data_IF_410384053273
#
_entry.id   IF_410384053273
#
_cell.length_a   1.000
_cell.length_b   1.000
_cell.length_c   1.000
_cell.angle_alpha   90.00
_cell.angle_beta   90.00
_cell.angle_gamma   90.00
#
_symmetry.space_group_name_H-M   'P 1'
#
loop_
_entity.id
_entity.type
_entity.pdbx_description
1 polymer ?
#
# COMPACT_ATOMS: atom_id res chain seq x y z
N UNK A 1 1.90 -34.03 -59.95
CA UNK A 1 3.60 -34.15 -59.58
C UNK A 1 3.47 -34.37 -58.00
N UNK A 2 3.71 -35.40 -57.73
CA UNK A 2 4.07 -35.93 -56.24
C UNK A 2 5.16 -34.86 -55.72
N UNK A 3 4.56 -34.07 -54.61
CA UNK A 3 5.93 -33.62 -53.80
C UNK A 3 6.51 -34.80 -53.18
N UNK A 4 7.92 -33.99 -53.25
CA UNK A 4 9.32 -34.46 -53.24
C UNK A 4 8.98 -35.60 -51.44
N UNK A 5 8.47 -34.35 -50.78
CA UNK A 5 8.95 -34.48 -49.22
C UNK A 5 7.33 -34.30 -48.78
N UNK A 6 6.84 -35.11 -48.18
CA UNK A 6 5.21 -35.59 -47.54
C UNK A 6 5.31 -36.87 -46.16
N UNK A 7 4.38 -35.55 -45.20
CA UNK A 7 4.11 -36.86 -44.40
C UNK A 7 2.40 -37.45 -44.84
N UNK A 8 2.18 -38.40 -44.56
CA UNK A 8 1.07 -38.96 -44.19
C UNK A 8 0.92 -40.10 -42.91
N UNK A 9 -0.49 -39.98 -42.80
CA UNK A 9 -1.58 -40.59 -41.48
C UNK A 9 -0.50 -42.43 -42.18
N UNK A 10 -0.47 -42.70 -40.87
CA UNK A 10 -0.40 -44.54 -41.04
C UNK A 10 -1.70 -44.99 -40.56
N UNK A 11 -1.88 -46.15 -40.50
CA UNK A 11 -3.00 -46.83 -40.50
C UNK A 11 -3.54 -47.07 -39.18
N UNK A 12 -2.46 -46.94 -38.25
CA UNK A 12 -2.82 -46.78 -36.88
C UNK A 12 -3.42 -45.32 -36.33
N UNK A 13 -2.77 -44.29 -36.92
CA UNK A 13 -3.14 -42.83 -36.59
C UNK A 13 -4.09 -42.44 -37.70
N UNK A 14 -4.67 -42.98 -38.25
CA UNK A 14 -5.43 -43.16 -39.33
C UNK A 14 -7.00 -43.50 -38.37
N UNK A 15 -6.78 -44.32 -37.38
CA UNK A 15 -7.77 -45.36 -36.60
C UNK A 15 -7.65 -45.00 -35.57
N UNK A 16 -7.00 -44.37 -34.57
CA UNK A 16 -6.85 -43.79 -33.79
C UNK A 16 -7.93 -42.50 -33.87
N UNK A 17 -7.81 -41.80 -35.28
CA UNK A 17 -7.94 -40.35 -35.35
C UNK A 17 -10.37 -40.26 -35.62
N UNK A 18 -10.33 -41.44 -36.48
CA UNK A 18 -11.80 -41.69 -36.55
C UNK A 18 -12.38 -42.07 -35.13
N UNK A 19 -11.38 -43.05 -34.33
CA UNK A 19 -11.84 -43.45 -32.79
C UNK A 19 -12.37 -42.06 -32.27
N UNK A 20 -11.51 -41.07 -32.12
CA UNK A 20 -11.09 -40.09 -31.60
C UNK A 20 -12.27 -39.11 -31.76
N UNK A 21 -12.56 -38.54 -33.07
CA UNK A 21 -13.49 -38.00 -33.72
C UNK A 21 -15.26 -38.61 -33.46
N UNK A 22 -15.29 -40.21 -33.56
CA UNK A 22 -16.61 -40.86 -33.31
C UNK A 22 -17.09 -40.99 -31.75
N UNK A 23 -16.41 -41.03 -30.57
CA UNK A 23 -16.32 -40.49 -28.86
C UNK A 23 -16.69 -39.48 -28.90
N UNK A 24 -15.89 -37.88 -29.65
CA UNK A 24 -16.25 -37.15 -28.94
C UNK A 24 -15.14 -36.79 -28.25
N UNK A 25 -13.69 -37.78 -28.06
CA UNK A 25 -12.56 -37.87 -27.59
C UNK A 25 -11.76 -36.64 -28.21
N UNK A 26 -10.40 -36.31 -27.54
CA UNK A 26 -9.15 -35.88 -27.94
C UNK A 26 -8.08 -36.85 -28.18
N UNK A 27 -6.98 -36.98 -29.14
CA UNK A 27 -5.90 -37.54 -29.28
C UNK A 27 -4.66 -36.83 -29.24
N UNK A 28 -3.55 -37.12 -28.28
CA UNK A 28 -2.72 -36.63 -28.18
C UNK A 28 -1.59 -36.83 -28.60
N UNK A 29 -0.78 -35.91 -29.42
CA UNK A 29 0.66 -36.38 -29.88
C UNK A 29 1.31 -35.82 -29.01
N UNK A 30 2.20 -36.97 -28.49
CA UNK A 30 3.22 -37.12 -27.51
C UNK A 30 4.55 -36.48 -27.58
N UNK A 31 5.24 -37.26 -28.71
CA UNK A 31 6.78 -37.56 -28.90
C UNK A 31 6.55 -37.23 -30.64
N UNK A 32 7.85 -36.78 -30.62
CA UNK A 32 8.16 -36.80 -32.02
C UNK A 32 9.50 -37.22 -32.36
N UNK A 33 9.52 -38.30 -33.17
CA UNK A 33 10.88 -39.09 -33.43
C UNK A 33 11.49 -38.64 -34.83
N UNK A 34 13.00 -38.98 -35.19
CA UNK A 34 13.36 -38.56 -35.75
C UNK A 34 14.45 -39.22 -36.45
N UNK A 35 14.62 -39.74 -37.85
CA UNK A 35 15.24 -41.31 -38.07
C UNK A 35 16.25 -40.54 -39.41
N UNK A 36 17.28 -41.49 -40.02
CA UNK A 36 18.51 -41.00 -40.53
C UNK A 36 17.72 -41.85 -41.66
N UNK A 37 16.73 -42.76 -42.16
CA UNK A 37 16.19 -43.44 -42.80
C UNK A 37 17.26 -44.86 -43.46
N UNK A 38 18.28 -45.39 -42.57
CA UNK A 38 19.12 -46.07 -43.10
C UNK A 38 19.71 -45.91 -43.71
N UNK A 39 20.16 -44.84 -43.55
CA UNK A 39 21.14 -43.82 -44.84
C UNK A 39 20.79 -43.73 -46.25
N UNK A 40 19.06 -43.69 -46.46
CA UNK A 40 18.39 -43.10 -47.63
C UNK A 40 17.09 -42.81 -46.95
N UNK A 41 17.00 -41.56 -48.14
CA UNK A 41 15.25 -41.24 -47.94
C UNK A 41 14.09 -42.22 -48.70
N UNK A 42 13.71 -41.96 -46.62
CA UNK A 42 12.42 -43.37 -47.27
C UNK A 42 11.38 -42.61 -47.47
N UNK A 43 10.31 -43.47 -48.39
CA UNK A 43 9.55 -43.43 -49.02
C UNK A 43 7.86 -43.88 -47.53
N UNK A 44 7.70 -42.77 -47.17
CA UNK A 44 5.93 -42.75 -46.19
C UNK A 44 5.28 -43.64 -46.68
N UNK A 45 4.91 -45.10 -45.79
CA UNK A 45 3.90 -45.56 -46.07
C UNK A 45 3.11 -46.36 -45.06
N UNK A 46 1.46 -45.62 -45.53
CA UNK A 46 0.76 -46.16 -44.34
C UNK A 46 0.68 -47.11 -43.61
N UNK A 47 1.34 -48.12 -44.03
CA UNK A 47 1.47 -49.57 -42.95
C UNK A 47 2.45 -49.82 -42.13
N UNK A 48 3.49 -48.30 -41.77
CA UNK A 48 4.59 -48.34 -41.10
C UNK A 48 3.94 -48.43 -39.56
N UNK A 49 4.76 -48.69 -38.63
CA UNK A 49 4.51 -48.79 -37.06
C UNK A 49 5.57 -48.61 -36.40
N UNK A 50 6.71 -48.19 -36.96
CA UNK A 50 8.02 -47.67 -36.69
C UNK A 50 8.85 -46.56 -38.11
N UNK A 51 9.33 -45.93 -37.68
CA UNK A 51 10.46 -45.03 -38.27
C UNK A 51 11.83 -46.53 -39.16
N UNK A 52 11.89 -46.10 -40.10
CA UNK A 52 13.13 -47.34 -40.40
C UNK A 52 14.49 -47.53 -39.44
N UNK A 53 15.17 -46.45 -39.62
CA UNK A 53 16.36 -45.98 -38.63
C UNK A 53 15.98 -45.05 -37.86
N UNK A 54 15.08 -45.05 -36.80
CA UNK A 54 15.31 -43.61 -34.95
C UNK A 54 16.18 -43.48 -35.25
N UNK A 55 17.05 -42.33 -34.91
CA UNK A 55 18.53 -41.82 -33.71
C UNK A 55 17.91 -40.95 -33.51
N UNK A 56 16.50 -40.42 -32.76
CA UNK A 56 16.25 -39.69 -31.54
C UNK A 56 14.86 -39.54 -31.41
N UNK A 57 14.02 -39.78 -30.22
CA UNK A 57 12.70 -39.31 -30.10
C UNK A 57 12.74 -38.38 -28.39
N UNK A 58 11.75 -37.13 -28.47
CA UNK A 58 11.55 -36.80 -27.34
C UNK A 58 10.28 -36.00 -27.22
N UNK A 59 10.16 -35.14 -26.49
CA UNK A 59 8.40 -34.70 -26.13
C UNK A 59 8.34 -33.78 -27.54
N UNK A 60 7.17 -33.65 -27.98
CA UNK A 60 6.55 -32.21 -28.76
C UNK A 60 6.39 -31.12 -28.13
N UNK A 61 7.18 -30.36 -29.04
CA UNK A 61 7.23 -29.06 -27.94
C UNK A 61 5.59 -27.84 -28.16
N UNK A 62 5.32 -28.50 -29.31
CA UNK A 62 3.85 -27.87 -29.89
C UNK A 62 3.40 -28.18 -31.32
N UNK A 63 2.03 -28.25 -30.52
CA UNK A 63 0.90 -28.82 -31.83
C UNK A 63 0.01 -27.53 -32.22
N UNK A 64 0.10 -27.36 -33.30
CA UNK A 64 -0.69 -25.88 -33.56
C UNK A 64 -2.08 -26.45 -35.09
N UNK A 65 -2.41 -25.48 -35.08
CA UNK A 65 -3.25 -25.75 -36.92
C UNK A 65 -2.45 -24.69 -37.52
N UNK A 66 -2.45 -25.47 -38.91
CA UNK A 66 -1.99 -23.73 -39.70
C UNK A 66 -3.12 -23.04 -40.13
N UNK A 67 -3.10 -21.80 -39.67
CA UNK A 67 -3.84 -20.84 -39.96
C UNK A 67 -4.21 -20.56 -41.12
N UNK A 68 -3.82 -20.93 -42.37
CA UNK A 68 -4.50 -20.89 -44.03
C UNK A 68 -5.06 -22.24 -44.31
N UNK A 69 -4.76 -23.20 -43.67
CA UNK A 69 -4.98 -24.43 -43.86
C UNK A 69 -5.77 -25.47 -42.58
N UNK A 70 -6.95 -24.72 -42.12
CA UNK A 70 -7.75 -25.85 -41.23
C UNK A 70 -7.64 -26.88 -40.84
N UNK A 71 -7.38 -27.81 -41.67
CA UNK A 71 -7.39 -29.33 -41.60
C UNK A 71 -6.06 -30.21 -41.87
N UNK A 72 -4.84 -28.81 -41.56
CA UNK A 72 -3.16 -29.02 -41.36
C UNK A 72 -2.61 -28.59 -39.77
N UNK A 73 -2.38 -29.92 -39.09
CA UNK A 73 -1.42 -29.77 -37.76
C UNK A 73 -0.08 -29.66 -38.22
N UNK A 74 0.42 -28.96 -37.24
CA UNK A 74 2.07 -28.51 -37.16
C UNK A 74 2.39 -28.69 -36.20
N UNK A 75 3.38 -30.00 -36.04
CA UNK A 75 3.85 -30.76 -34.73
C UNK A 75 5.26 -30.71 -34.90
N UNK A 76 5.56 -29.56 -34.01
CA UNK A 76 7.17 -29.19 -34.03
C UNK A 76 7.88 -29.72 -32.80
N UNK A 77 9.12 -29.69 -32.82
CA UNK A 77 9.95 -30.26 -31.87
C UNK A 77 11.40 -29.60 -32.09
N UNK A 78 11.99 -29.02 -30.99
CA UNK A 78 13.48 -28.71 -31.24
C UNK A 78 14.23 -29.86 -30.78
N UNK A 79 15.10 -29.38 -31.56
CA UNK A 79 16.22 -30.58 -30.89
C UNK A 79 17.61 -29.60 -30.83
N UNK A 80 18.01 -29.43 -29.42
CA UNK A 80 18.80 -28.52 -28.51
C UNK A 80 20.75 -28.92 -28.94
N UNK A 81 21.52 -28.36 -28.74
CA UNK A 81 22.86 -28.41 -29.63
C UNK A 81 23.54 -29.36 -28.97
N UNK A 82 23.37 -29.92 -27.83
CA UNK A 82 24.06 -31.27 -27.16
C UNK A 82 23.65 -32.55 -27.93
N UNK A 83 22.56 -32.56 -28.74
CA UNK A 83 22.47 -33.49 -29.27
C UNK A 83 22.34 -33.40 -31.08
N UNK A 84 23.23 -34.51 -31.77
CA UNK A 84 23.23 -34.62 -32.85
C UNK A 84 24.58 -36.04 -33.72
N UNK A 85 25.12 -35.49 -34.16
CA UNK A 85 25.83 -36.92 -34.88
C UNK A 85 25.14 -36.98 -36.01
N UNK A 86 23.85 -37.11 -36.65
CA UNK A 86 22.86 -38.04 -36.91
C UNK A 86 23.26 -37.05 -38.42
N UNK A 87 22.17 -37.99 -39.83
CA UNK A 87 21.32 -37.10 -40.93
C UNK A 87 19.66 -37.38 -40.52
N UNK A 88 19.30 -36.21 -40.76
CA UNK A 88 17.96 -36.58 -40.63
C UNK A 88 17.29 -36.44 -41.81
N UNK A 89 16.10 -37.77 -42.10
CA UNK A 89 15.97 -38.39 -43.57
C UNK A 89 14.21 -38.39 -43.65
N UNK A 90 14.07 -39.33 -42.17
CA UNK A 90 12.53 -39.12 -41.34
C UNK A 90 11.85 -38.63 -40.20
N UNK A 91 10.91 -38.39 -40.18
CA UNK A 91 9.91 -37.81 -39.24
C UNK A 91 9.22 -38.54 -38.98
N UNK A 92 8.63 -38.82 -37.52
CA UNK A 92 7.37 -39.75 -37.15
C UNK A 92 6.97 -38.68 -35.83
N UNK A 93 5.45 -39.00 -35.90
CA UNK A 93 4.80 -38.81 -34.69
C UNK A 93 4.13 -39.95 -33.82
N UNK A 94 4.01 -39.94 -32.50
CA UNK A 94 3.74 -40.91 -31.59
C UNK A 94 2.85 -40.03 -30.98
N UNK A 95 1.74 -40.93 -30.42
CA UNK A 95 0.86 -40.94 -29.33
C UNK A 95 1.11 -41.51 -27.62
N UNK A 96 0.13 -41.16 -26.85
CA UNK A 96 0.85 -41.42 -25.66
C UNK A 96 0.69 -42.74 -25.46
N UNK A 97 0.33 -43.87 -25.94
CA UNK A 97 0.37 -45.68 -26.33
C UNK A 97 2.30 -45.63 -26.87
N UNK A 98 2.82 -45.04 -27.46
CA UNK A 98 3.93 -45.23 -28.24
C UNK A 98 3.73 -45.73 -29.55
N UNK A 99 2.24 -45.78 -30.42
CA UNK A 99 2.14 -46.18 -31.41
C UNK A 99 1.86 -44.92 -32.60
N UNK A 100 2.52 -45.45 -33.36
CA UNK A 100 3.39 -44.31 -34.87
C UNK A 100 1.93 -43.72 -35.58
N UNK A 101 1.47 -42.80 -35.22
CA UNK A 101 0.43 -41.78 -35.63
C UNK A 101 0.59 -41.32 -37.18
N UNK A 102 2.08 -40.58 -37.41
CA UNK A 102 2.15 -40.29 -38.64
C UNK A 102 3.93 -40.75 -38.98
N UNK A 103 3.96 -40.25 -40.33
CA UNK A 103 5.18 -40.66 -40.94
C UNK A 103 5.49 -39.82 -42.08
N UNK A 104 6.91 -39.05 -42.17
CA UNK A 104 7.08 -38.22 -43.36
C UNK A 104 8.73 -38.64 -43.25
N UNK A 105 8.78 -37.72 -44.77
CA UNK A 105 10.24 -37.95 -45.26
C UNK A 105 10.52 -36.43 -45.05
N UNK A 106 11.93 -36.41 -44.74
CA UNK A 106 12.54 -34.85 -44.82
C UNK A 106 13.70 -34.47 -45.75
N UNK A 107 14.06 -33.46 -46.02
CA UNK A 107 15.20 -33.08 -46.98
C UNK A 107 16.45 -33.26 -46.08
N UNK A 108 17.08 -34.30 -46.41
CA UNK A 108 18.52 -34.64 -45.97
C UNK A 108 19.71 -33.27 -45.44
N UNK A 109 19.48 -33.67 -44.14
CA UNK A 109 19.65 -32.43 -43.08
C UNK A 109 20.91 -33.39 -42.06
N UNK A 110 21.93 -32.67 -42.03
CA UNK A 110 22.73 -33.24 -40.97
C UNK A 110 22.97 -32.13 -40.06
N UNK A 111 22.13 -32.93 -38.39
CA UNK A 111 22.55 -32.17 -37.18
C UNK A 111 23.41 -32.77 -35.97
N UNK A 112 24.65 -31.62 -36.66
CA UNK A 112 25.85 -32.05 -35.58
C UNK A 112 26.02 -31.80 -34.49
N UNK A 113 26.47 -32.51 -33.50
CA UNK A 113 26.55 -32.71 -31.92
C UNK A 113 27.67 -31.60 -31.73
N UNK A 114 27.50 -30.72 -30.44
CA UNK A 114 28.43 -30.05 -29.89
C UNK A 114 29.86 -30.30 -30.01
N UNK A 115 30.38 -31.64 -30.10
CA UNK A 115 31.45 -31.99 -29.44
C UNK A 115 32.32 -32.30 -31.13
N UNK A 116 31.70 -32.06 -32.38
CA UNK A 116 32.15 -32.02 -33.40
C UNK A 116 32.41 -30.37 -33.62
N UNK A 117 32.31 -29.63 -32.83
CA UNK A 117 32.67 -28.65 -32.75
C UNK A 117 31.84 -27.07 -33.30
N UNK A 118 30.73 -27.74 -33.66
CA UNK A 118 29.55 -27.03 -34.23
C UNK A 118 27.84 -27.25 -33.57
N UNK A 119 28.02 -26.85 -32.71
CA UNK A 119 26.74 -26.59 -31.30
C UNK A 119 26.06 -25.83 -32.53
N UNK A 120 24.86 -26.49 -32.47
CA UNK A 120 23.15 -26.18 -33.76
C UNK A 120 22.40 -26.20 -32.93
N UNK A 121 21.60 -25.37 -32.95
CA UNK A 121 19.92 -25.93 -31.81
C UNK A 121 18.94 -25.60 -33.39
N UNK A 122 17.90 -27.07 -33.79
CA UNK A 122 17.00 -27.43 -35.18
C UNK A 122 16.30 -27.69 -34.89
N UNK A 123 15.34 -26.05 -35.02
CA UNK A 123 13.47 -26.64 -35.29
C UNK A 123 12.93 -28.02 -36.18
N UNK A 124 12.79 -28.92 -35.99
CA UNK A 124 11.90 -29.77 -37.15
C UNK A 124 10.41 -29.29 -37.19
N UNK A 125 10.00 -28.97 -37.77
CA UNK A 125 8.47 -29.46 -38.03
C UNK A 125 7.69 -30.56 -39.28
N UNK A 126 7.06 -31.13 -38.45
CA UNK A 126 5.64 -31.78 -39.84
C UNK A 126 4.64 -31.48 -39.47
N UNK A 127 4.38 -31.10 -41.00
CA UNK A 127 2.57 -30.86 -41.16
C UNK A 127 2.23 -32.06 -41.97
N UNK A 128 0.86 -32.06 -41.54
CA UNK A 128 0.30 -33.42 -41.60
C UNK A 128 -1.49 -32.56 -42.14
N UNK A 129 -1.81 -33.70 -42.68
CA UNK A 129 -3.09 -33.37 -43.20
C UNK A 129 -4.12 -33.59 -42.41
N UNK A 130 -5.21 -33.63 -41.81
CA UNK A 130 -6.06 -34.77 -40.78
C UNK A 130 -7.16 -34.50 -41.37
N UNK A 131 -8.12 -35.54 -41.08
CA UNK A 131 -9.83 -35.25 -41.66
C UNK A 131 -10.58 -34.50 -40.26
N UNK A 132 -10.00 -34.37 -39.17
CA UNK A 132 -10.48 -33.17 -38.51
C UNK A 132 -10.02 -32.56 -37.40
N UNK A 133 -9.36 -31.55 -37.54
CA UNK A 133 -8.26 -31.23 -36.38
C UNK A 133 -9.38 -30.84 -34.91
N UNK A 134 -10.39 -31.16 -35.07
CA UNK A 134 -10.74 -31.38 -32.93
C UNK A 134 -10.86 -31.98 -32.48
N UNK A 135 -10.28 -33.35 -32.95
CA UNK A 135 -9.90 -34.88 -32.87
C UNK A 135 -8.43 -34.50 -32.39
N UNK A 136 -7.95 -33.56 -32.15
CA UNK A 136 -6.58 -33.42 -31.55
C UNK A 136 -6.23 -32.42 -30.92
N UNK A 137 -5.28 -32.96 -29.87
CA UNK A 137 -4.81 -31.86 -28.57
C UNK A 137 -4.49 -30.77 -29.42
N UNK A 138 -4.50 -29.55 -28.66
CA UNK A 138 -2.94 -28.61 -29.26
C UNK A 138 -2.57 -28.23 -28.08
N UNK A 139 -1.24 -28.76 -28.33
CA UNK A 139 0.03 -28.67 -27.16
C UNK A 139 0.85 -27.10 -27.15
N UNK A 140 0.93 -27.03 -26.31
CA UNK A 140 2.20 -26.06 -25.94
C UNK A 140 2.99 -25.86 -24.85
N UNK A 141 4.59 -26.36 -25.17
CA UNK A 141 5.18 -26.64 -24.43
C UNK A 141 6.18 -24.85 -24.27
N UNK A 142 5.78 -24.13 -23.18
CA UNK A 142 6.82 -22.97 -22.81
C UNK A 142 8.20 -22.88 -22.50
N UNK A 143 8.50 -23.96 -22.01
CA UNK A 143 9.89 -24.16 -21.41
C UNK A 143 10.99 -24.44 -21.79
N UNK A 144 10.66 -25.10 -23.50
CA UNK A 144 11.48 -25.31 -24.87
C UNK A 144 11.60 -24.66 -26.19
N UNK A 145 10.13 -24.28 -25.84
CA UNK A 145 10.33 -23.06 -27.27
C UNK A 145 10.99 -22.05 -27.73
N UNK A 146 11.62 -21.68 -28.57
CA UNK A 146 11.91 -20.56 -29.09
C UNK A 146 10.91 -19.58 -29.86
N UNK A 147 10.44 -19.17 -28.85
CA UNK A 147 9.32 -18.29 -28.94
C UNK A 147 9.42 -17.42 -30.24
N UNK A 148 8.60 -17.73 -31.50
CA UNK A 148 8.51 -16.54 -32.78
C UNK A 148 8.02 -15.23 -31.88
N UNK A 149 8.36 -14.32 -32.57
CA UNK A 149 7.94 -12.86 -31.65
C UNK A 149 6.52 -12.87 -32.50
N UNK A 150 5.81 -13.68 -33.08
CA UNK A 150 4.67 -13.27 -33.01
C UNK A 150 3.81 -14.20 -32.21
N UNK A 151 4.28 -15.42 -31.85
CA UNK A 151 3.41 -16.40 -31.11
C UNK A 151 3.85 -15.43 -29.54
N UNK A 152 5.12 -14.94 -29.16
CA UNK A 152 4.90 -14.01 -27.82
C UNK A 152 3.99 -12.97 -27.86
N UNK A 153 3.93 -12.33 -28.85
CA UNK A 153 2.78 -11.33 -29.52
C UNK A 153 1.50 -11.88 -29.16
N UNK A 154 1.05 -13.12 -29.95
CA UNK A 154 -0.14 -13.36 -29.58
C UNK A 154 -0.95 -13.98 -28.30
N UNK A 155 0.49 -14.51 -27.46
CA UNK A 155 0.38 -15.03 -26.23
C UNK A 155 -0.03 -14.33 -25.24
N UNK A 156 0.14 -12.73 -25.30
CA UNK A 156 0.59 -11.75 -24.78
C UNK A 156 -0.86 -10.79 -24.46
N UNK A 157 -1.08 -10.76 -26.10
CA UNK A 157 -2.82 -10.25 -26.06
C UNK A 157 -3.95 -11.21 -25.70
N UNK A 158 -3.71 -12.83 -25.62
CA UNK A 158 -4.56 -13.42 -25.35
C UNK A 158 -4.16 -13.13 -23.56
N UNK A 159 -3.37 -13.21 -23.25
CA UNK A 159 -3.27 -12.92 -21.58
C UNK A 159 -3.38 -11.52 -20.80
N UNK A 160 -3.54 -10.38 -21.69
CA UNK A 160 -4.35 -9.18 -21.79
C UNK A 160 -5.74 -9.05 -21.78
N UNK A 161 -6.33 -9.60 -22.49
CA UNK A 161 -7.56 -10.04 -23.09
C UNK A 161 -8.31 -10.90 -21.94
N UNK A 162 -7.48 -11.68 -21.28
CA UNK A 162 -7.95 -12.44 -19.99
C UNK A 162 -8.14 -12.02 -19.03
N UNK A 163 -7.36 -10.87 -18.62
CA UNK A 163 -6.93 -9.95 -17.58
C UNK A 163 -8.28 -8.83 -17.67
N UNK A 164 -8.26 -8.66 -18.83
CA UNK A 164 -9.62 -6.94 -19.08
C UNK A 164 -10.66 -7.65 -18.95
N UNK A 165 -10.96 -9.38 -19.20
CA UNK A 165 -12.24 -9.83 -19.05
C UNK A 165 -12.16 -10.28 -17.64
N UNK A 166 -11.14 -10.39 -16.89
CA UNK A 166 -11.37 -10.92 -15.22
C UNK A 166 -11.25 -9.69 -14.48
N UNK A 167 -10.99 -8.53 -14.65
CA UNK A 167 -10.88 -7.13 -14.40
C UNK A 167 -12.71 -6.65 -14.56
N UNK A 168 -13.66 -6.80 -15.88
CA UNK A 168 -14.70 -6.46 -15.84
C UNK A 168 -15.54 -7.27 -14.74
N UNK A 169 -15.26 -8.37 -14.44
CA UNK A 169 -16.34 -8.91 -13.55
C UNK A 169 -15.64 -9.01 -11.90
N UNK A 170 -14.68 -8.38 -11.70
CA UNK A 170 -14.46 -8.33 -10.01
C UNK A 170 -14.38 -6.14 -9.93
N UNK A 171 -13.99 -5.78 -11.15
CA UNK A 171 -14.33 -4.12 -10.62
C UNK A 171 -15.42 -3.52 -11.47
N UNK A 172 -16.19 -2.73 -11.24
CA UNK A 172 -17.23 -1.82 -11.91
C UNK A 172 -15.94 -0.56 -12.55
N UNK A 173 -16.60 -0.40 -14.10
CA UNK A 173 -15.83 0.45 -14.88
C UNK A 173 -16.02 1.84 -13.90
N UNK A 174 -15.26 2.73 -14.59
CA UNK A 174 -15.49 3.98 -14.10
C UNK A 174 -16.94 4.84 -14.81
N UNK A 175 -17.56 3.87 -16.08
CA UNK A 175 -18.87 4.81 -16.55
C UNK A 175 -19.74 3.29 -15.60
N UNK A 176 -20.10 2.43 -15.26
CA UNK A 176 -20.50 1.31 -14.38
C UNK A 176 -20.78 1.87 -12.99
N UNK A 177 -19.51 2.33 -12.38
CA UNK A 177 -19.99 3.23 -10.97
C UNK A 177 -20.65 4.99 -11.19
N UNK A 178 -19.92 5.96 -12.28
CA UNK A 178 -20.86 6.80 -12.64
C UNK A 178 -22.36 6.31 -12.31
N UNK A 179 -22.78 5.32 -13.57
CA UNK A 179 -24.16 5.06 -13.59
C UNK A 179 -24.97 4.41 -12.71
N UNK A 180 -24.34 3.59 -12.36
CA UNK A 180 -24.66 2.60 -11.03
C UNK A 180 -25.03 3.75 -9.24
N UNK A 181 -24.05 4.80 -9.32
CA UNK A 181 -24.31 5.60 -8.18
C UNK A 181 -25.41 6.83 -8.72
N UNK A 182 -25.31 7.25 -10.13
CA UNK A 182 -26.65 8.69 -10.73
C UNK A 182 -27.80 7.53 -10.38
N UNK A 183 -28.45 8.20 -9.56
CA UNK A 183 -29.84 7.70 -9.03
C UNK A 183 -29.86 7.12 -7.73
N UNK A 184 -28.68 6.43 -7.38
CA UNK A 184 -28.59 6.05 -6.08
C UNK A 184 -28.32 7.05 -5.01
N UNK A 185 -27.62 7.34 -5.47
CA UNK A 185 -27.26 8.75 -4.12
C UNK A 185 -27.23 10.41 -5.34
N UNK A 186 -27.89 11.12 -4.97
CA UNK A 186 -28.24 12.53 -5.51
C UNK A 186 -27.12 13.00 -5.31
N UNK A 187 -26.26 13.42 -6.64
CA UNK A 187 -25.16 14.71 -6.35
C UNK A 187 -25.44 15.65 -5.72
N UNK A 188 -25.27 16.07 -4.60
CA UNK A 188 -25.38 16.97 -3.75
C UNK A 188 -26.51 16.92 -2.55
N UNK A 189 -26.86 15.69 -2.30
CA UNK A 189 -27.46 15.70 -1.02
C UNK A 189 -27.09 15.87 0.16
N UNK A 190 -26.03 16.67 0.71
CA UNK A 190 -26.00 16.95 1.89
C UNK A 190 -27.14 18.06 2.15
N UNK A 191 -27.90 18.05 3.06
CA UNK A 191 -29.69 19.18 3.09
C UNK A 191 -28.68 20.20 3.09
N UNK A 192 -29.31 20.89 1.92
CA UNK A 192 -29.53 21.96 1.24
C UNK A 192 -29.41 23.00 2.90
N UNK A 193 -29.12 24.35 2.74
CA UNK A 193 -29.00 25.45 3.57
C UNK A 193 -30.99 25.53 4.13
N UNK A 194 -31.37 25.32 2.03
CA UNK A 194 -32.70 25.56 2.22
C UNK A 194 -33.73 24.18 2.93
N UNK A 195 -33.29 23.22 2.79
CA UNK A 195 -34.18 21.68 3.47
C UNK A 195 -33.89 21.83 4.85
N UNK A 196 -32.71 21.96 4.77
CA UNK A 196 -32.33 22.37 6.66
C UNK A 196 -33.53 23.14 7.11
N UNK A 197 -33.80 24.39 6.76
CA UNK A 197 -34.46 25.71 6.87
C UNK A 197 -36.05 25.08 6.98
N UNK A 198 -36.19 24.27 6.45
CA UNK A 198 -37.74 23.89 6.00
C UNK A 198 -37.91 23.03 6.56
N UNK A 199 -36.84 22.14 6.81
CA UNK A 199 -37.17 21.06 7.89
C UNK A 199 -37.22 21.34 9.27
N UNK A 200 -36.35 22.33 9.58
CA UNK A 200 -36.69 22.38 10.86
C UNK A 200 -37.67 24.12 11.40
N UNK A 201 -38.01 24.21 10.33
CA UNK A 201 -39.01 25.41 10.42
C UNK A 201 -40.14 24.87 11.06
N UNK A 202 -40.67 23.79 11.17
CA UNK A 202 -42.26 23.07 11.75
C UNK A 202 -41.85 21.80 12.62
N UNK A 203 -40.77 22.07 12.97
CA UNK A 203 -40.01 21.11 14.37
C UNK A 203 -39.70 21.46 15.51
N UNK A 204 -39.34 22.51 15.26
CA UNK A 204 -39.65 23.67 16.40
C UNK A 204 -40.69 24.39 17.06
N UNK A 205 -41.43 23.96 18.12
CA UNK A 205 -43.12 24.56 18.37
C UNK A 205 -42.52 26.63 18.13
N UNK A 206 -43.46 26.85 17.43
CA UNK A 206 -43.43 28.41 17.18
C UNK A 206 -44.32 28.90 18.64
N UNK A 207 -43.66 28.59 19.55
CA UNK A 207 -44.47 29.53 20.49
C UNK A 207 -43.90 30.79 20.99
N UNK A 208 -44.72 31.84 21.57
CA UNK A 208 -44.81 33.08 22.27
C UNK A 208 -43.33 32.87 23.20
N UNK A 209 -42.48 32.93 22.53
CA UNK A 209 -40.86 32.80 23.73
C UNK A 209 -40.85 33.79 23.36
N UNK A 210 -40.89 34.27 24.94
CA UNK A 210 -40.06 35.64 25.64
C UNK A 210 -38.65 35.94 24.89
N UNK A 211 -38.95 37.10 23.73
CA UNK A 211 -37.31 37.73 23.25
C UNK A 211 -36.45 38.38 24.45
N UNK A 212 -35.24 37.82 23.78
CA UNK A 212 -33.85 38.32 24.93
C UNK A 212 -34.20 40.12 25.39
N UNK A 213 -34.74 40.62 24.60
CA UNK A 213 -35.43 41.97 25.10
C UNK A 213 -36.37 41.97 25.93
N UNK A 214 -37.63 40.95 25.74
CA UNK A 214 -38.69 41.09 26.95
C UNK A 214 -38.19 40.60 28.02
N UNK A 215 -37.40 39.32 28.51
CA UNK A 215 -36.82 38.88 29.92
C UNK A 215 -35.74 39.35 30.14
N UNK A 216 -34.96 40.16 29.61
CA UNK A 216 -34.62 41.44 29.87
C UNK A 216 -34.92 42.51 30.52
N UNK A 217 -36.18 43.26 29.65
CA UNK A 217 -37.29 44.56 30.27
C UNK A 217 -37.92 43.50 31.72
N UNK A 218 -38.28 42.22 31.77
CA UNK A 218 -39.08 41.78 32.75
C UNK A 218 -38.62 41.23 34.09
N UNK A 219 -36.72 41.44 33.36
CA UNK A 219 -36.26 40.64 34.68
C UNK A 219 -35.11 41.90 35.09
N UNK A 220 -35.59 43.03 34.80
CA UNK A 220 -34.74 44.27 34.94
C UNK A 220 -34.19 44.70 36.66
N UNK A 221 -33.19 44.48 36.95
CA UNK A 221 -32.69 43.86 38.46
C UNK A 221 -33.23 45.70 39.18
N UNK A 222 -33.14 46.48 38.63
CA UNK A 222 -32.78 47.92 38.66
C UNK A 222 -34.99 48.54 38.83
N UNK A 223 -35.67 47.62 38.38
CA UNK A 223 -37.14 48.05 38.38
C UNK A 223 -37.60 47.03 39.62
N UNK A 224 -37.10 46.08 40.15
CA UNK A 224 -37.51 45.13 41.14
C UNK A 224 -38.05 45.89 42.18
N UNK A 225 -38.93 46.17 42.63
CA UNK A 225 -39.81 47.02 43.85
C UNK A 225 -39.86 48.56 43.28
N UNK A 226 -40.18 48.48 41.94
CA UNK A 226 -40.43 50.03 41.42
C UNK A 226 -41.48 50.61 41.51
N UNK A 227 -42.72 49.42 41.43
CA UNK A 227 -43.86 49.37 41.46
C UNK A 227 -44.57 49.31 43.00
N UNK A 228 -43.72 49.61 43.95
CA UNK A 228 -43.83 49.18 45.40
C UNK A 228 -43.63 51.28 45.69
N UNK A 229 -45.27 51.60 45.87
CA UNK A 229 -45.51 52.73 46.00
C UNK A 229 -44.87 53.35 47.66
N UNK A 230 -44.75 52.89 48.66
CA UNK A 230 -44.26 53.30 49.76
C UNK A 230 -43.13 51.97 50.23
N UNK A 231 -42.03 52.02 49.91
CA UNK A 231 -41.26 51.04 49.96
C UNK A 231 -40.73 51.18 51.76
N UNK A 232 -40.93 52.02 52.43
CA UNK A 232 -40.86 51.49 53.96
C UNK A 232 -41.68 50.95 54.49
N UNK A 233 -42.94 51.22 54.49
CA UNK A 233 -43.97 50.67 54.73
C UNK A 233 -43.59 49.19 54.75
N UNK A 234 -43.54 48.87 53.04
CA UNK A 234 -42.87 47.36 52.81
C UNK A 234 -42.32 46.47 53.61
N UNK A 235 -41.28 47.29 53.57
CA UNK A 235 -39.93 47.15 54.49
C UNK A 235 -40.22 46.76 55.80
N UNK A 236 -41.21 47.16 56.49
CA UNK A 236 -41.67 47.82 57.99
C UNK A 236 -42.41 46.11 58.08
N UNK A 237 -43.46 46.03 56.99
CA UNK A 237 -44.12 44.96 56.95
C UNK A 237 -43.88 43.29 57.12
N UNK A 238 -42.67 43.22 56.41
CA UNK A 238 -41.61 41.84 56.54
C UNK A 238 -41.32 42.14 57.49
N UNK A 239 -40.92 42.53 58.47
CA UNK A 239 -40.30 42.56 59.57
C UNK A 239 -38.58 42.62 58.89
N UNK A 240 -38.36 43.55 58.38
CA UNK A 240 -37.11 43.35 57.55
C UNK A 240 -35.91 44.58 58.29
N UNK A 241 -36.44 45.55 59.32
CA UNK A 241 -35.81 46.55 59.57
C UNK A 241 -34.91 46.81 60.52
N UNK A 242 -34.69 45.94 60.99
CA UNK A 242 -33.24 45.52 61.72
C UNK A 242 -32.02 44.89 61.25
N UNK A 243 -32.66 44.54 59.89
CA UNK A 243 -31.53 43.56 58.83
C UNK A 243 -30.73 44.32 57.72
N UNK A 244 -31.29 45.31 57.71
CA UNK A 244 -30.79 46.36 56.28
C UNK A 244 -29.44 46.40 56.96
N UNK A 245 -28.36 46.57 55.74
CA UNK A 245 -27.17 46.85 56.27
C UNK A 245 -26.68 47.75 54.62
N UNK A 246 -26.78 49.35 54.54
CA UNK A 246 -26.68 50.02 53.38
C UNK A 246 -24.87 49.55 53.29
N UNK A 247 -24.94 49.56 51.50
CA UNK A 247 -23.76 48.82 50.29
C UNK A 247 -22.85 49.97 50.72
N UNK A 248 -21.80 49.08 51.57
CA UNK A 248 -20.59 49.62 51.43
C UNK A 248 -19.66 49.14 53.12
N UNK A 249 -20.21 48.28 53.85
CA UNK A 249 -19.46 47.85 54.92
C UNK A 249 -19.63 46.38 54.65
N UNK A 250 -18.88 45.76 54.03
CA UNK A 250 -19.22 44.26 54.08
C UNK A 250 -17.52 43.79 54.59
N UNK A 251 -17.74 43.52 55.73
CA UNK A 251 -16.31 42.37 56.57
C UNK A 251 -17.27 41.65 57.37
N UNK A 252 -17.58 40.02 56.54
CA UNK A 252 -17.68 38.92 57.54
C UNK A 252 -16.62 38.06 57.93
N UNK A 253 -16.57 38.29 59.32
CA UNK A 253 -15.41 37.36 60.11
C UNK A 253 -15.49 35.68 59.17
N UNK A 254 -14.64 35.33 58.82
CA UNK A 254 -13.99 33.86 58.79
C UNK A 254 -12.86 33.57 58.36
N UNK A 255 -12.27 32.58 58.79
CA UNK A 255 -10.55 32.12 58.93
C UNK A 255 -10.88 31.24 57.37
N UNK A 256 -10.38 31.86 56.10
CA UNK A 256 -9.75 31.56 54.73
C UNK A 256 -8.15 31.33 54.99
N UNK A 257 -7.75 30.71 53.97
CA UNK A 257 -6.26 30.13 54.20
C UNK A 257 -5.50 31.61 53.74
N UNK A 258 -4.67 32.13 54.24
CA UNK A 258 -4.06 33.27 53.48
C UNK A 258 -3.02 32.88 52.40
N UNK A 259 -2.91 33.70 51.80
CA UNK A 259 -2.62 33.82 50.24
C UNK A 259 -0.77 33.68 50.40
N UNK A 260 -0.56 32.97 51.41
CA UNK A 260 1.10 32.89 51.77
C UNK A 260 1.33 31.66 51.47
N UNK A 261 0.66 30.17 50.63
CA UNK A 261 1.04 29.41 50.48
C UNK A 261 1.04 28.96 49.14
N UNK A 262 0.55 29.83 48.29
CA UNK A 262 0.37 29.46 46.64
C UNK A 262 1.46 29.62 46.04
N UNK A 263 2.19 28.76 44.89
CA UNK A 263 3.25 28.73 44.10
C UNK A 263 2.84 30.20 43.21
N UNK A 264 3.87 31.13 42.80
CA UNK A 264 4.04 32.05 41.97
C UNK A 264 2.80 32.87 42.34
N UNK A 265 1.80 33.43 43.04
CA UNK A 265 1.16 34.10 43.12
C UNK A 265 1.67 35.94 42.90
N UNK A 266 1.35 37.01 42.50
CA UNK A 266 1.91 38.18 41.87
C UNK A 266 3.30 38.41 41.28
N UNK A 267 3.63 36.94 40.78
CA UNK A 267 5.04 37.31 40.01
C UNK A 267 5.19 37.37 38.66
N UNK A 268 6.25 37.99 38.23
CA UNK A 268 6.62 38.62 36.70
C UNK A 268 7.50 37.02 35.91
N UNK A 269 7.76 37.61 34.82
CA UNK A 269 9.02 36.66 34.24
C UNK A 269 9.69 37.70 33.63
N UNK A 270 11.09 37.41 34.06
CA UNK A 270 12.47 38.12 33.84
C UNK A 270 13.35 37.28 32.98
N UNK A 271 13.62 37.45 31.77
CA UNK A 271 14.36 37.66 31.06
C UNK A 271 16.00 37.38 31.38
N UNK A 272 16.81 36.49 31.77
CA UNK A 272 18.44 36.32 32.52
C UNK A 272 18.97 35.48 31.57
N UNK A 273 18.82 35.51 30.63
CA UNK A 273 20.07 34.81 29.61
C UNK A 273 21.29 35.47 29.67
N UNK A 274 21.54 36.80 29.44
CA UNK A 274 22.74 37.20 29.50
C UNK A 274 23.58 37.26 30.80
N UNK A 275 22.96 36.81 32.02
CA UNK A 275 23.14 36.96 33.64
C UNK A 275 23.35 35.62 33.68
N UNK A 276 23.46 34.75 33.39
CA UNK A 276 23.07 33.03 33.68
C UNK A 276 24.33 32.54 32.76
N UNK A 277 25.17 31.59 33.32
CA UNK A 277 26.09 30.60 33.23
C UNK A 277 25.62 29.07 33.22
N UNK A 278 25.74 27.64 32.69
CA UNK A 278 25.75 26.81 33.13
C UNK A 278 26.62 26.50 34.50
N UNK A 279 26.54 25.32 35.08
CA UNK A 279 27.80 24.83 36.45
C UNK A 279 27.77 26.06 37.21
N UNK A 280 26.83 27.16 37.35
CA UNK A 280 27.14 28.19 38.13
C UNK A 280 25.68 28.19 39.45
N UNK A 281 26.23 27.88 40.32
CA UNK A 281 25.11 28.21 41.47
C UNK A 281 24.49 29.61 41.88
N UNK A 282 23.06 29.96 41.66
CA UNK A 282 22.15 30.93 41.86
C UNK A 282 21.28 30.94 43.06
N UNK A 283 20.85 31.81 44.15
CA UNK A 283 20.14 31.50 45.25
C UNK A 283 18.68 32.51 44.96
N UNK A 284 17.47 31.85 44.92
CA UNK A 284 16.57 32.27 45.18
C UNK A 284 16.08 33.50 46.30
N UNK A 285 16.45 34.57 46.19
CA UNK A 285 16.48 35.74 47.02
C UNK A 285 14.72 36.56 47.16
N UNK A 286 13.70 35.73 46.06
CA UNK A 286 13.06 36.48 46.05
C UNK A 286 11.78 36.56 47.75
N UNK A 287 12.18 35.80 48.10
CA UNK A 287 11.12 35.03 49.68
C UNK A 287 9.59 34.35 49.01
N UNK A 288 9.70 34.19 47.79
CA UNK A 288 8.85 33.50 47.60
C UNK A 288 9.47 32.38 46.92
N UNK A 289 8.74 31.21 45.96
CA UNK A 289 8.58 30.44 45.40
C UNK A 289 9.05 30.86 43.80
N UNK A 290 10.01 30.50 43.17
CA UNK A 290 9.96 31.07 41.62
C UNK A 290 10.39 29.96 40.61
N UNK A 291 9.59 29.98 39.21
CA UNK A 291 9.63 29.07 38.80
C UNK A 291 10.87 29.08 37.35
N UNK A 292 11.89 28.45 37.15
CA UNK A 292 12.97 28.47 36.66
C UNK A 292 12.96 27.82 34.96
N UNK A 293 13.18 28.60 33.81
CA UNK A 293 12.68 27.48 32.39
C UNK A 293 14.14 28.02 31.81
N UNK A 294 15.10 26.70 30.85
CA UNK A 294 15.83 27.19 30.49
C UNK A 294 16.14 26.66 29.52
N UNK A 295 16.25 26.99 28.07
CA UNK A 295 16.22 26.46 26.84
C UNK A 295 17.92 26.52 26.17
N UNK A 296 18.70 24.95 26.13
CA UNK A 296 19.51 25.20 25.03
C UNK A 296 19.70 25.10 24.02
N UNK A 297 20.44 25.04 23.14
CA UNK A 297 20.81 25.24 21.25
C UNK A 297 21.62 24.71 21.04
N UNK A 298 21.86 23.81 20.44
CA UNK A 298 22.84 23.13 19.54
C UNK A 298 22.90 23.50 17.80
N UNK A 299 24.52 23.66 17.38
CA UNK A 299 24.52 23.90 16.32
C UNK A 299 24.74 22.39 15.65
N UNK A 300 24.23 21.55 15.34
CA UNK A 300 23.88 20.23 15.02
C UNK A 300 24.99 19.15 15.73
N UNK A 301 24.76 19.55 17.06
CA UNK A 301 25.18 18.14 17.81
C UNK A 301 24.47 16.81 17.63
N UNK A 302 25.49 15.88 16.97
CA UNK A 302 25.46 14.62 16.95
C UNK A 302 25.38 14.50 18.37
N UNK A 303 24.31 13.39 19.26
CA UNK A 303 24.58 12.94 20.87
C UNK A 303 23.67 12.80 21.60
N UNK A 304 23.84 12.54 22.74
CA UNK A 304 22.99 12.44 23.87
C UNK A 304 22.85 13.97 24.32
N UNK A 305 21.80 14.64 24.27
CA UNK A 305 22.05 15.50 25.44
C UNK A 305 21.03 15.29 26.71
N UNK A 306 21.37 15.85 27.91
CA UNK A 306 21.19 15.43 29.39
C UNK A 306 21.00 16.63 30.09
N UNK A 307 19.93 17.14 30.22
CA UNK A 307 19.80 18.75 31.31
C UNK A 307 19.35 18.07 32.78
N UNK A 308 20.20 18.77 33.31
CA UNK A 308 19.64 18.17 35.10
C UNK A 308 19.60 20.02 36.16
N UNK A 309 18.86 20.21 36.07
CA UNK A 309 18.51 21.30 36.94
C UNK A 309 18.37 20.72 38.31
N UNK A 310 19.23 21.30 39.38
CA UNK A 310 19.06 21.07 40.84
C UNK A 310 18.72 22.24 41.97
N UNK A 311 18.07 22.00 42.77
CA UNK A 311 17.87 22.94 43.70
C UNK A 311 18.71 22.34 44.91
N UNK A 312 19.42 22.92 45.96
CA UNK A 312 19.69 21.64 46.92
C UNK A 312 19.81 20.92 47.09
N UNK A 313 21.35 20.79 45.75
CA UNK A 313 21.88 19.08 45.03
C UNK A 313 20.86 18.28 45.17
N UNK A 314 19.76 18.21 44.71
CA UNK A 314 18.37 17.63 44.84
C UNK A 314 18.52 17.96 43.27
N UNK A 315 18.54 17.12 42.28
CA UNK A 315 17.64 17.24 40.76
C UNK A 315 16.36 17.21 41.10
N UNK A 316 15.79 18.57 40.33
CA UNK A 316 14.34 19.32 40.54
C UNK A 316 13.81 19.21 38.48
N UNK A 317 14.55 18.66 37.65
CA UNK A 317 14.42 19.02 36.69
C UNK A 317 15.39 18.30 36.08
N UNK A 318 14.80 16.92 34.72
CA UNK A 318 15.58 16.62 34.27
C UNK A 318 15.31 16.27 32.85
N UNK A 319 16.05 16.86 31.82
CA UNK A 319 15.38 16.43 30.34
C UNK A 319 16.21 16.06 29.80
N UNK A 320 15.92 14.41 28.99
CA UNK A 320 16.93 13.90 27.68
C UNK A 320 16.74 13.67 26.96
N UNK A 321 17.08 13.72 25.61
CA UNK A 321 16.83 13.48 23.86
C UNK A 321 18.10 12.97 23.50
N UNK A 322 18.04 12.16 22.72
CA UNK A 322 18.94 11.33 21.54
C UNK A 322 18.53 12.56 20.50
N UNK A 323 19.84 13.70 20.01
CA UNK A 323 19.90 13.79 18.89
C UNK A 323 20.44 13.55 17.51
N UNK A 324 19.57 12.80 16.44
CA UNK A 324 19.86 12.33 15.26
C UNK A 324 20.83 13.75 14.65
N UNK A 325 22.38 14.19 14.81
CA UNK A 325 22.96 15.26 14.19
C UNK A 325 22.68 14.84 12.52
N UNK A 326 22.31 15.80 11.54
CA UNK A 326 21.86 16.30 10.76
C UNK A 326 22.38 17.77 10.24
N UNK A 327 23.16 18.29 9.68
CA UNK A 327 24.55 19.03 9.64
C UNK A 327 23.21 20.42 9.14
N UNK A 328 22.81 21.94 9.58
CA UNK A 328 21.80 22.39 9.51
C UNK A 328 20.44 22.79 10.75
N UNK A 329 20.34 21.45 11.13
CA UNK A 329 19.34 21.47 11.88
C UNK A 329 19.53 21.94 13.65
N UNK A 330 19.09 22.72 14.29
CA UNK A 330 19.39 23.23 15.49
C UNK A 330 18.15 22.58 16.35
N UNK A 331 18.79 22.42 17.70
CA UNK A 331 17.87 20.98 18.55
C UNK A 331 17.82 22.07 19.19
N UNK A 332 16.66 22.43 19.91
CA UNK A 332 16.64 23.23 21.47
C UNK A 332 16.02 21.97 22.41
N UNK A 333 16.81 21.93 23.18
CA UNK A 333 16.52 21.52 24.77
C UNK A 333 16.21 22.02 25.60
N UNK A 334 14.75 22.05 26.46
CA UNK A 334 14.52 22.46 27.60
C UNK A 334 14.33 21.91 28.85
N UNK A 335 14.64 22.40 30.11
CA UNK A 335 14.11 22.31 31.22
C UNK A 335 13.81 23.29 32.45
N UNK A 336 12.64 22.93 32.59
CA UNK A 336 12.26 23.74 33.72
C UNK A 336 11.92 22.91 35.21
N UNK A 337 11.75 24.00 36.27
CA UNK A 337 11.22 23.27 37.35
C UNK A 337 11.15 24.53 38.41
N UNK A 338 10.43 24.51 38.91
CA UNK A 338 10.10 25.15 40.77
C UNK A 338 11.17 24.88 41.54
N UNK A 339 11.66 26.44 42.28
CA UNK A 339 13.15 26.72 43.09
C UNK A 339 11.79 27.33 43.88
N UNK A 340 12.39 26.64 45.52
CA UNK A 340 11.78 27.20 47.04
C UNK A 340 12.21 28.38 47.10
N UNK A 341 11.70 29.30 47.67
CA UNK A 341 12.18 30.82 48.20
C UNK A 341 13.37 30.17 49.31
N UNK A 342 14.56 31.10 48.97
CA UNK A 342 15.65 30.78 49.78
C UNK A 342 16.43 29.35 49.43
N UNK A 343 15.75 28.59 48.18
CA UNK A 343 16.72 27.65 47.61
C UNK A 343 17.98 28.22 46.81
N UNK A 344 19.27 27.58 46.71
CA UNK A 344 20.01 27.32 45.73
C UNK A 344 19.92 26.41 44.71
N UNK A 345 19.99 27.06 43.53
CA UNK A 345 19.86 26.37 42.14
C UNK A 345 20.96 26.72 40.89
N UNK A 346 21.17 25.49 40.50
CA UNK A 346 21.87 25.31 39.08
C UNK A 346 21.28 24.56 37.84
N UNK A 347 21.95 24.69 37.25
CA UNK A 347 21.86 23.45 35.70
C UNK A 347 23.39 23.69 35.25
N UNK A 348 23.16 21.99 35.31
CA UNK A 348 24.42 21.04 34.58
C UNK A 348 24.15 20.80 33.57
N UNK A 349 24.99 19.89 32.60
CA UNK A 349 25.38 19.33 30.96
C UNK A 349 26.60 18.62 31.41
N UNK A 350 26.68 17.23 30.99
CA UNK A 350 27.69 16.42 31.04
C UNK A 350 28.87 16.87 29.88
N UNK A 351 30.45 16.69 31.00
CA UNK A 351 31.29 17.37 30.08
C UNK A 351 31.47 17.10 28.66
N UNK A 352 30.85 15.59 28.34
CA UNK A 352 31.09 15.34 26.58
C UNK A 352 29.77 16.04 25.43
N UNK A 353 29.10 16.80 26.24
CA UNK A 353 28.14 17.64 25.79
C UNK A 353 28.26 19.09 25.63
N UNK A 354 29.56 19.41 25.60
CA UNK A 354 29.72 20.97 26.22
C UNK A 354 29.96 22.20 25.09
N UNK A 355 29.61 21.57 23.77
CA UNK A 355 29.10 22.37 22.45
C UNK A 355 27.69 23.07 22.68
N UNK A 356 26.88 22.80 23.83
CA UNK A 356 25.52 23.70 24.05
C UNK A 356 25.70 25.03 24.49
N UNK A 357 25.05 25.89 23.94
CA UNK A 357 24.38 27.63 24.18
C UNK A 357 23.68 27.58 24.83
N UNK A 358 23.45 28.68 25.46
CA UNK A 358 22.44 29.24 26.10
C UNK A 358 21.35 29.76 25.05
N UNK A 359 20.17 29.35 24.79
CA UNK A 359 19.40 29.88 24.16
C UNK A 359 18.33 30.53 24.50
N UNK A 360 17.79 30.43 25.69
CA UNK A 360 16.91 31.29 26.92
C UNK A 360 17.10 30.69 27.92
N UNK A 361 17.30 31.88 28.78
CA UNK A 361 17.20 31.46 30.46
C UNK A 361 15.63 32.42 31.02
N UNK A 362 14.83 31.71 31.50
CA UNK A 362 13.81 32.53 32.34
C UNK A 362 13.54 32.00 33.28
N UNK A 363 12.70 33.44 34.55
CA UNK A 363 12.99 33.38 35.90
C UNK A 363 11.31 33.89 35.84
N UNK A 364 10.05 33.16 36.49
CA UNK A 364 9.06 33.54 37.25
C UNK A 364 9.38 33.96 38.36
N UNK A 365 9.59 35.49 38.94
CA UNK A 365 9.92 36.03 39.93
C UNK A 365 8.90 36.89 40.97
#
# INVERSE_FOLDING_TARGET
MTAKYFAILTNYGAAQLANAVALGTQMNISKMAVGDGGGMLPVPDPAQTKLVRETRRSAVNQVSIDEKNPNFIIAEQVIPENEGGWFIREIGLFDDNGGLIAVGNAPETYKPNLQEGSGRTQVIQMVLMVSSTQAITLKVDPSVVLATREYVTKSIDAAIQASEAKSAKIYATKTELSSGLSGKQPTGDYATRTELNNGLSGKQPTGDYATKTEVNSKLAKDQNGADIPNKDTFIKNLGLPEKFQPKGNYQPAGDYPLASTVFCVGQKWYGMTSQRKLDTVYKNNTGKGIYVSVCLASDGVAGLVSMKMYAEDVPVGTFQVQVLGENGRYTYATVSAPIPAGSSYYLTVPAAESKLNINSWSELR
#
